data_IF_390076301019
#
_entry.id   IF_390076301019
#
_cell.length_a   1.000
_cell.length_b   1.000
_cell.length_c   1.000
_cell.angle_alpha   90.00
_cell.angle_beta   90.00
_cell.angle_gamma   90.00
#
_symmetry.space_group_name_H-M   'P 1'
#
loop_
_entity.id
_entity.type
_entity.pdbx_description
1 polymer ?
#
# COMPACT_ATOMS: atom_id res chain seq x y z
N UNK A 1 -19.41 -22.94 -2.07
CA UNK A 1 -18.23 -22.39 -0.49
C UNK A 1 -17.23 -21.91 -1.52
N UNK A 2 -17.21 -20.57 -1.17
CA UNK A 2 -16.15 -19.31 -1.14
C UNK A 2 -15.30 -19.27 -0.11
N UNK A 3 -14.40 -20.44 -0.17
CA UNK A 3 -13.41 -20.27 0.96
C UNK A 3 -12.72 -19.02 0.34
N UNK A 4 -12.66 -18.18 1.34
CA UNK A 4 -12.08 -16.51 1.54
C UNK A 4 -9.98 -17.37 1.85
N UNK A 5 -9.34 -16.81 0.57
CA UNK A 5 -8.18 -17.03 1.00
C UNK A 5 -7.41 -16.05 1.99
N UNK A 6 -7.93 -16.30 3.52
CA UNK A 6 -6.49 -15.55 4.34
C UNK A 6 -5.30 -15.88 4.00
N UNK A 7 -4.55 -16.10 3.08
CA UNK A 7 -3.22 -16.72 3.12
C UNK A 7 -2.57 -14.73 3.53
N UNK A 8 -1.69 -15.07 4.09
CA UNK A 8 -1.21 -13.86 4.60
C UNK A 8 0.14 -14.60 3.41
N UNK A 9 1.01 -13.15 3.12
CA UNK A 9 2.20 -12.98 2.19
C UNK A 9 3.08 -12.67 3.54
N UNK A 10 4.00 -13.49 3.48
CA UNK A 10 5.21 -13.26 4.54
C UNK A 10 6.57 -12.15 3.74
N UNK A 11 7.21 -11.79 4.44
CA UNK A 11 8.34 -11.13 3.76
C UNK A 11 9.03 -11.93 2.56
N UNK A 12 9.12 -13.19 2.98
CA UNK A 12 10.01 -13.97 2.32
C UNK A 12 9.35 -14.45 0.87
N UNK A 13 8.05 -14.47 0.78
CA UNK A 13 7.07 -15.09 -0.28
C UNK A 13 6.82 -13.65 -1.13
N UNK A 14 7.01 -12.83 -0.30
CA UNK A 14 7.15 -11.29 -1.48
C UNK A 14 8.36 -10.80 -1.78
N UNK A 15 9.47 -11.16 -1.23
CA UNK A 15 10.89 -11.49 -1.83
C UNK A 15 11.09 -11.89 -3.53
N UNK A 16 10.09 -12.97 -3.11
CA UNK A 16 10.41 -14.13 -4.35
C UNK A 16 10.01 -13.72 -5.41
N UNK A 17 8.82 -13.22 -5.10
CA UNK A 17 7.96 -12.54 -6.08
C UNK A 17 8.08 -11.30 -6.83
N UNK A 18 8.81 -10.66 -5.71
CA UNK A 18 9.68 -9.41 -6.40
C UNK A 18 10.74 -9.59 -7.35
N UNK A 19 11.43 -10.23 -7.13
CA UNK A 19 13.18 -10.81 -8.05
C UNK A 19 12.70 -11.06 -9.11
N UNK A 20 11.63 -11.89 -9.16
CA UNK A 20 10.55 -12.50 -10.72
C UNK A 20 10.06 -11.26 -11.49
N UNK A 21 9.14 -10.39 -11.04
CA UNK A 21 8.32 -9.73 -11.53
C UNK A 21 8.96 -8.44 -12.40
N UNK A 22 7.90 -7.93 -13.47
CA UNK A 22 8.43 -6.96 -14.28
C UNK A 22 8.78 -6.24 -13.72
N UNK A 23 9.26 -4.68 -14.21
CA UNK A 23 9.59 -3.42 -13.79
C UNK A 23 8.06 -2.73 -13.44
N UNK A 24 7.07 -2.70 -13.91
CA UNK A 24 5.81 -2.38 -13.51
C UNK A 24 5.24 -2.98 -12.69
N UNK A 25 5.32 -4.28 -11.94
CA UNK A 25 4.71 -4.72 -11.20
C UNK A 25 5.63 -4.29 -10.00
N UNK A 26 6.76 -4.59 -9.73
CA UNK A 26 7.29 -4.08 -9.06
C UNK A 26 7.72 -2.49 -8.42
N UNK A 27 6.91 -1.71 -9.20
CA UNK A 27 6.56 -0.36 -9.08
C UNK A 27 5.30 -0.26 -8.93
N UNK A 28 4.66 -1.17 -8.75
CA UNK A 28 3.63 -1.29 -8.39
C UNK A 28 3.48 -1.66 -6.85
N UNK A 29 4.36 -2.62 -6.83
CA UNK A 29 4.59 -3.22 -5.38
C UNK A 29 5.06 -2.51 -4.17
N UNK A 30 5.87 -1.69 -4.94
CA UNK A 30 7.32 -0.59 -3.92
C UNK A 30 6.16 0.11 -2.79
N UNK A 31 5.28 1.09 -3.43
CA UNK A 31 4.46 1.79 -2.64
C UNK A 31 3.52 1.32 -1.73
N UNK A 32 3.29 -0.25 -1.96
CA UNK A 32 2.31 -1.04 -1.43
C UNK A 32 2.37 -1.44 0.16
N UNK A 33 3.68 -1.52 0.08
CA UNK A 33 4.38 -1.89 1.25
C UNK A 33 4.49 -1.25 2.33
N UNK A 34 4.98 0.48 2.22
CA UNK A 34 5.39 1.17 3.41
C UNK A 34 3.94 1.92 3.67
N UNK A 35 2.63 1.97 2.22
CA UNK A 35 1.37 2.90 2.62
C UNK A 35 0.35 2.19 3.57
N UNK A 36 0.10 1.25 2.85
CA UNK A 36 -0.56 -0.02 3.33
C UNK A 36 -2.23 0.07 3.10
N UNK A 37 -2.27 1.20 1.60
CA UNK A 37 -3.30 1.34 0.96
C UNK A 37 -3.90 0.17 0.02
N UNK A 38 -5.04 0.17 -0.62
CA UNK A 38 -5.47 -0.63 -0.92
C UNK A 38 -4.89 -0.81 -2.62
N UNK A 39 -4.55 -2.20 -3.22
CA UNK A 39 -4.41 -1.85 -4.55
C UNK A 39 -4.95 -0.91 -5.50
N UNK A 40 -6.35 -0.70 -5.68
CA UNK A 40 -6.66 0.41 -6.16
C UNK A 40 -6.43 2.01 -6.20
N UNK A 41 -6.34 2.01 -5.02
CA UNK A 41 -5.60 3.08 -4.57
C UNK A 41 -4.43 3.70 -4.48
N UNK A 42 -3.31 2.47 -4.12
CA UNK A 42 -2.39 2.53 -4.84
C UNK A 42 -2.23 3.13 -6.34
N UNK A 43 -2.11 1.98 -7.24
CA UNK A 43 -2.56 2.44 -8.78
C UNK A 43 -2.75 3.83 -9.31
N UNK A 44 -3.44 4.50 -8.23
CA UNK A 44 -4.31 5.90 -8.52
C UNK A 44 -3.42 7.29 -8.18
N UNK A 45 -1.97 6.21 -7.48
CA UNK A 45 -1.27 7.53 -6.84
C UNK A 45 -0.17 8.25 -7.98
N UNK A 46 0.19 9.33 -7.73
CA UNK A 46 0.86 9.46 -8.37
C UNK A 46 1.43 11.25 -7.80
N UNK A 47 2.86 11.70 -8.55
CA UNK A 47 3.36 13.04 -8.12
C UNK A 47 2.47 14.41 -7.60
N UNK A 48 0.90 14.07 -8.00
CA UNK A 48 0.03 15.86 -8.19
C UNK A 48 -0.16 15.37 -6.48
N UNK A 49 -0.61 13.53 -6.16
CA UNK A 49 -0.86 13.67 -4.68
C UNK A 49 0.60 13.70 -3.79
N UNK A 50 1.37 14.25 -4.01
CA UNK A 50 2.71 15.44 -2.99
C UNK A 50 2.23 16.60 -2.84
N UNK A 51 1.95 16.70 -1.81
CA UNK A 51 1.57 18.31 -0.95
C UNK A 51 2.30 18.40 0.09
N UNK A 52 2.88 19.32 0.22
CA UNK A 52 4.08 19.58 1.53
C UNK A 52 4.76 18.52 2.36
N UNK A 53 5.58 17.30 1.19
CA UNK A 53 5.90 16.87 2.09
C UNK A 53 5.08 15.32 2.51
N UNK A 54 3.71 15.36 2.02
CA UNK A 54 2.66 14.61 3.16
C UNK A 54 2.15 13.51 1.22
N UNK A 55 2.22 12.30 1.19
CA UNK A 55 1.09 12.02 0.04
C UNK A 55 -0.10 12.00 0.34
N UNK A 56 -1.59 12.86 -0.42
CA UNK A 56 -2.41 12.94 -0.16
C UNK A 56 -3.62 11.97 -0.49
N UNK A 57 -4.25 11.18 -0.39
CA UNK A 57 -4.94 9.74 -0.67
C UNK A 57 -6.40 9.91 -0.23
N UNK A 58 -7.24 9.94 -1.14
CA UNK A 58 -8.53 9.68 -1.05
C UNK A 58 -9.21 8.28 -0.85
N UNK A 59 -9.33 7.43 -0.43
CA UNK A 59 -9.76 6.15 -0.46
C UNK A 59 -11.40 5.91 -1.08
N UNK A 60 -10.74 4.92 -2.03
CA UNK A 60 -12.06 5.02 -3.18
C UNK A 60 -13.35 4.12 -2.83
N UNK A 61 -12.86 3.51 -1.33
CA UNK A 61 -14.10 1.90 -0.45
C UNK A 61 -14.31 2.99 -0.03
N UNK A 62 -14.19 4.00 1.28
CA UNK A 62 -14.52 4.54 2.06
C UNK A 62 -14.36 6.09 2.09
N UNK A 63 -14.16 6.85 1.41
CA UNK A 63 -14.04 8.20 1.30
C UNK A 63 -13.39 8.78 1.88
N UNK A 64 -12.33 8.01 2.76
CA UNK A 64 -11.07 8.87 3.67
C UNK A 64 -10.16 9.04 2.80
N UNK A 65 -10.08 10.60 3.69
CA UNK A 65 -8.74 11.35 3.07
C UNK A 65 -7.84 10.90 4.25
N UNK A 66 -6.61 10.53 3.76
CA UNK A 66 -5.42 10.39 4.60
C UNK A 66 -4.46 10.98 3.77
N UNK A 67 -3.80 11.51 5.05
CA UNK A 67 -2.11 12.61 4.41
C UNK A 67 -1.45 11.53 5.64
N UNK A 68 -0.04 10.96 4.68
CA UNK A 68 0.94 10.15 5.01
C UNK A 68 2.15 11.14 4.76
N UNK A 69 2.46 11.55 5.87
CA UNK A 69 4.02 12.33 6.44
C UNK A 69 5.18 11.22 6.28
N UNK A 70 6.29 11.28 6.27
CA UNK A 70 7.28 10.02 6.97
C UNK A 70 7.31 9.62 7.98
N UNK A 71 7.07 10.82 9.09
CA UNK A 71 6.45 10.45 10.49
C UNK A 71 5.21 9.10 10.71
N UNK A 72 4.07 9.96 9.82
CA UNK A 72 2.86 8.85 9.62
C UNK A 72 3.49 7.49 9.17
N UNK A 73 4.46 7.54 8.20
CA UNK A 73 4.43 6.22 7.64
C UNK A 73 5.60 5.75 8.60
N UNK A 74 6.90 6.45 9.57
CA UNK A 74 7.15 5.48 10.72
C UNK A 74 6.37 5.05 11.56
N UNK A 75 5.66 5.39 12.30
CA UNK A 75 4.44 5.72 12.97
C UNK A 75 3.76 4.03 12.53
N UNK A 76 3.42 3.50 11.45
CA UNK A 76 2.74 2.52 11.25
C UNK A 76 3.03 1.77 10.66
N UNK A 77 4.61 1.63 10.07
CA UNK A 77 5.67 1.20 10.00
C UNK A 77 5.24 -0.15 10.67
N UNK A 78 4.60 -1.50 10.32
CA UNK A 78 4.45 -2.95 11.27
C UNK A 78 3.09 -3.05 11.93
N UNK A 79 2.22 -1.89 12.28
CA UNK A 79 0.72 -1.89 12.52
C UNK A 79 0.02 -2.13 11.44
N UNK A 80 -0.66 -3.82 11.98
CA UNK A 80 -1.69 -4.57 11.66
C UNK A 80 -3.20 -3.55 11.82
N UNK A 81 -3.04 -2.27 10.54
CA UNK A 81 -4.22 -1.64 10.39
C UNK A 81 -5.56 -2.96 9.81
N UNK A 82 -6.14 -2.88 10.88
CA UNK A 82 -7.53 -3.97 10.67
C UNK A 82 -8.61 -2.53 10.01
N UNK A 83 -8.80 -2.92 8.75
CA UNK A 83 -10.18 -1.83 8.41
C UNK A 83 -11.27 -2.59 8.77
N UNK A 84 -12.08 -1.86 9.74
CA UNK A 84 -13.37 -2.23 9.52
C UNK A 84 -14.46 -2.06 9.14
#
# INVERSE_FOLDING_TARGET
MTERRDAYIDDTLHNAVYNTASQTLRDAMVPRLPTGQRPGDVLAMDERHMVDGALEVCQAKTGAKVAMTEDYLRKHKGVRVTPT
#
